data_IF_591943321427
#
_entry.id   IF_591943321427
#
_cell.length_a   1.000
_cell.length_b   1.000
_cell.length_c   1.000
_cell.angle_alpha   90.00
_cell.angle_beta   90.00
_cell.angle_gamma   90.00
#
_symmetry.space_group_name_H-M   'P 1'
#
loop_
_entity.id
_entity.type
_entity.pdbx_description
1 polymer ?
#
# COMPACT_ATOMS: atom_id res chain seq x y z
N UNK A 1 3.81 5.38 11.98
CA UNK A 1 4.01 6.47 10.87
C UNK A 1 3.98 5.03 9.69
N UNK A 2 3.92 6.36 8.42
CA UNK A 2 3.93 5.37 6.95
C UNK A 2 5.16 5.23 6.70
N UNK A 3 6.21 6.43 6.82
CA UNK A 3 7.55 6.03 6.88
C UNK A 3 8.23 4.98 7.88
N UNK A 4 7.77 4.68 9.10
CA UNK A 4 8.81 3.66 9.89
C UNK A 4 7.98 2.10 8.99
N UNK A 5 6.89 2.07 8.36
CA UNK A 5 6.27 0.93 7.42
C UNK A 5 7.23 1.32 6.28
N UNK A 6 7.30 1.88 5.63
CA UNK A 6 8.41 1.58 4.57
C UNK A 6 9.85 1.60 4.76
N UNK A 7 10.17 1.86 5.96
CA UNK A 7 11.63 1.21 6.61
C UNK A 7 12.07 -0.07 7.03
N UNK A 8 10.76 -0.22 7.48
CA UNK A 8 11.09 -1.82 7.96
C UNK A 8 9.78 -3.20 7.24
N UNK A 9 9.42 -2.70 6.34
CA UNK A 9 8.41 -3.67 5.54
C UNK A 9 8.69 -3.33 4.17
N UNK A 10 8.46 -4.75 3.36
CA UNK A 10 8.79 -4.46 1.89
C UNK A 10 7.33 -4.12 1.23
N UNK A 11 6.34 -3.60 2.30
CA UNK A 11 5.33 -3.08 1.25
C UNK A 11 5.45 -1.74 0.56
N UNK A 12 5.44 -1.93 -0.49
CA UNK A 12 4.87 -0.46 -1.19
C UNK A 12 4.26 0.40 -0.51
N UNK A 13 4.64 1.30 -0.02
CA UNK A 13 3.58 2.50 0.67
C UNK A 13 3.98 4.06 0.46
N UNK A 14 3.33 4.57 -0.54
CA UNK A 14 4.02 5.83 -0.36
C UNK A 14 4.54 6.63 0.64
N UNK A 15 6.00 7.34 0.17
CA UNK A 15 6.67 8.38 0.57
C UNK A 15 6.02 9.53 0.75
N UNK A 16 5.87 9.89 2.62
CA UNK A 16 5.09 11.36 2.49
C UNK A 16 6.36 12.93 1.47
N UNK A 17 5.98 13.18 1.28
CA UNK A 17 6.35 14.62 0.09
C UNK A 17 6.35 15.80 1.28
N UNK A 18 4.96 16.14 1.72
CA UNK A 18 4.72 17.39 2.40
C UNK A 18 3.66 16.80 3.42
N UNK A 19 3.64 17.57 4.31
CA UNK A 19 2.44 17.75 5.36
C UNK A 19 2.01 19.09 6.22
N UNK A 20 1.12 19.20 5.73
CA UNK A 20 0.25 20.39 6.71
C UNK A 20 -0.87 20.63 8.02
N UNK A 21 -0.50 21.07 8.53
CA UNK A 21 -1.83 20.84 10.04
C UNK A 21 -2.66 21.80 10.10
N UNK A 22 -2.92 22.74 9.16
CA UNK A 22 -4.08 23.99 9.03
C UNK A 22 -5.39 22.80 9.09
N UNK A 23 -6.54 23.55 9.74
CA UNK A 23 -7.94 23.48 9.58
C UNK A 23 -7.60 21.19 10.08
N UNK A 24 -7.34 20.43 9.17
CA UNK A 24 -7.94 19.03 9.55
C UNK A 24 -6.66 18.26 8.99
N UNK A 25 -5.39 18.97 8.61
CA UNK A 25 -4.68 18.21 8.48
C UNK A 25 -4.14 17.96 7.15
N UNK A 26 -3.28 17.92 6.20
CA UNK A 26 -3.48 17.55 4.98
C UNK A 26 -1.77 16.97 4.07
N UNK A 27 -1.81 15.93 3.67
CA UNK A 27 -0.30 15.33 3.14
C UNK A 27 -0.43 15.06 1.94
N UNK A 28 0.72 15.42 1.18
CA UNK A 28 0.98 14.76 -0.34
C UNK A 28 1.95 13.79 -0.18
N UNK A 29 1.59 12.85 -0.98
CA UNK A 29 1.98 11.30 -0.94
C UNK A 29 2.45 10.95 -2.49
N UNK A 30 3.64 10.40 -2.55
CA UNK A 30 4.36 10.23 -3.96
C UNK A 30 3.13 9.77 -4.46
N UNK A 31 3.09 9.30 -5.69
CA UNK A 31 2.30 9.07 -6.79
C UNK A 31 3.17 7.47 -7.19
N UNK A 32 2.42 6.49 -6.57
CA UNK A 32 2.45 5.08 -6.86
C UNK A 32 1.61 4.66 -8.27
N UNK A 33 2.28 4.47 -9.44
CA UNK A 33 1.80 3.68 -10.61
C UNK A 33 1.45 2.30 -10.24
N UNK A 34 0.09 2.25 -10.96
CA UNK A 34 -0.61 1.16 -10.93
C UNK A 34 -1.97 0.74 -10.93
N UNK A 35 -2.92 -0.08 -11.31
CA UNK A 35 -4.62 -0.01 -11.46
C UNK A 35 -5.01 -0.81 -9.93
N UNK A 36 -6.12 0.03 -10.05
CA UNK A 36 -6.51 -0.63 -8.83
C UNK A 36 -6.71 -1.99 -8.54
N UNK A 37 -6.80 -2.55 -7.88
CA UNK A 37 -7.46 -3.90 -7.41
C UNK A 37 -9.08 -4.76 -8.00
N UNK A 38 -9.54 -3.51 -7.41
CA UNK A 38 -10.94 -3.63 -7.79
C UNK A 38 -11.47 -3.76 -9.02
N UNK A 39 -10.38 -3.12 -10.09
CA UNK A 39 -10.39 -2.46 -11.87
C UNK A 39 -10.06 -4.23 -12.34
N UNK A 40 -8.85 -4.21 -11.54
CA UNK A 40 -8.35 -5.86 -12.74
C UNK A 40 -9.21 -7.09 -11.57
N UNK A 41 -9.65 -7.25 -10.68
CA UNK A 41 -9.91 -8.11 -10.19
C UNK A 41 -10.92 -9.17 -11.45
N UNK A 42 -11.69 -9.26 -11.45
CA UNK A 42 -12.37 -9.67 -12.26
C UNK A 42 -11.45 -10.23 -13.58
N UNK A 43 -10.52 -10.08 -14.79
CA UNK A 43 -9.71 -9.96 -15.55
C UNK A 43 -8.69 -10.70 -14.78
N UNK A 44 -8.30 -11.50 -13.61
CA UNK A 44 -6.90 -11.72 -12.98
C UNK A 44 -7.56 -13.82 -12.65
N UNK A 45 -6.82 -14.35 -13.33
CA UNK A 45 -7.17 -15.58 -12.95
C UNK A 45 -6.60 -16.30 -11.29
N UNK A 46 -7.15 -17.24 -11.12
CA UNK A 46 -7.19 -17.52 -10.06
C UNK A 46 -5.92 -18.21 -9.39
N UNK A 47 -4.72 -18.14 -10.27
CA UNK A 47 -3.53 -18.23 -9.79
C UNK A 47 -3.21 -17.24 -9.66
N UNK A 48 -3.13 -15.79 -9.96
CA UNK A 48 -2.79 -14.86 -9.80
C UNK A 48 -3.93 -13.74 -8.24
N UNK A 49 -4.81 -14.48 -8.42
CA UNK A 49 -5.64 -13.69 -7.39
C UNK A 49 -4.88 -14.71 -5.97
N UNK A 50 -4.58 -15.97 -6.13
CA UNK A 50 -3.85 -16.46 -4.52
C UNK A 50 -2.57 -15.43 -4.62
N UNK A 51 -1.81 -15.20 -5.68
CA UNK A 51 -0.80 -15.11 -5.43
C UNK A 51 -0.78 -13.45 -4.40
N UNK A 52 -1.90 -12.80 -5.00
CA UNK A 52 -2.12 -11.23 -4.58
C UNK A 52 -2.60 -11.89 -2.83
N UNK A 53 -3.45 -12.47 -2.72
CA UNK A 53 -3.92 -12.87 -1.49
C UNK A 53 -2.64 -13.35 -0.41
N UNK A 54 -1.67 -14.02 -1.05
CA UNK A 54 -0.52 -14.57 -0.51
C UNK A 54 0.44 -13.35 0.00
N UNK A 55 0.42 -12.67 -0.82
CA UNK A 55 1.42 -11.50 -0.77
C UNK A 55 0.37 -10.09 0.34
N UNK A 56 -0.87 -10.02 0.40
CA UNK A 56 -1.66 -9.81 1.13
C UNK A 56 -1.64 -10.11 2.76
N UNK A 57 -1.58 -11.31 3.38
CA UNK A 57 -0.82 -11.94 4.36
C UNK A 57 0.01 -11.69 4.60
N UNK A 58 1.31 -11.39 3.69
CA UNK A 58 2.77 -11.58 4.14
C UNK A 58 2.67 -9.74 4.24
N UNK A 59 2.37 -8.90 3.75
CA UNK A 59 2.03 -7.67 4.47
C UNK A 59 1.45 -7.20 5.30
N UNK A 60 0.60 -8.25 5.89
CA UNK A 60 -0.36 -7.67 6.96
C UNK A 60 0.14 -8.04 8.27
N UNK A 61 1.11 -9.64 8.03
CA UNK A 61 1.69 -9.68 9.55
C UNK A 61 3.34 -9.19 9.12
N UNK A 62 3.87 -8.14 7.93
CA UNK A 62 4.91 -7.21 8.36
C UNK A 62 3.96 -5.79 9.48
N UNK A 63 3.37 -5.95 9.17
CA UNK A 63 2.35 -4.53 10.01
C UNK A 63 2.50 -4.68 11.44
N UNK A 64 1.82 -6.10 11.95
CA UNK A 64 1.66 -6.66 13.17
C UNK A 64 2.90 -6.59 14.20
N UNK A 65 4.19 -6.57 13.56
CA UNK A 65 5.90 -7.07 14.10
C UNK A 65 6.16 -5.88 13.97
#
# INVERSE_FOLDING_TARGET
TTQYIGRHTSIPVPKIIDVWTEKDGSAVLEWVDGERLEEAWPTLSSEEKKSIGQQLREHLDALRA
#
